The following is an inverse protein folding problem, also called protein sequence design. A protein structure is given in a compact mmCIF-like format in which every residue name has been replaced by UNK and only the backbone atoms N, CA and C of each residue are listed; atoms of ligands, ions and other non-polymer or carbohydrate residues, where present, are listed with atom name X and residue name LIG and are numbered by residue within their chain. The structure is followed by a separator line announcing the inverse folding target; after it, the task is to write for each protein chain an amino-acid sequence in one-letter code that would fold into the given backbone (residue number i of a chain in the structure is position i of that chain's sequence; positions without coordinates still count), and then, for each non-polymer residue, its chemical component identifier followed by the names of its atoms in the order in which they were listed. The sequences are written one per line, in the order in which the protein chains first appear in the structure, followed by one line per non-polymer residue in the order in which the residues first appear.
data_IF_879753286695
#
_entry.id   IF_879753286695
#
_cell.length_a   1.000
_cell.length_b   1.000
_cell.length_c   1.000
_cell.angle_alpha   90.00
_cell.angle_beta   90.00
_cell.angle_gamma   90.00
#
_symmetry.space_group_name_H-M   'P 1'
#
loop_
_entity.id
_entity.type
_entity.pdbx_description
1 polymer ?
#
# COMPACT_ATOMS: atom_id res chain seq x y z
N UNK A 1 51.64 43.76 -70.91
CA UNK A 1 51.32 43.90 -69.50
C UNK A 1 51.09 41.95 -69.25
N UNK A 2 51.85 41.65 -68.07
CA UNK A 2 51.86 40.47 -67.82
C UNK A 2 51.07 40.44 -66.61
N UNK A 3 49.46 39.35 -66.76
CA UNK A 3 49.07 39.38 -65.20
C UNK A 3 49.51 37.91 -64.90
N UNK A 4 49.85 38.04 -63.34
CA UNK A 4 50.39 36.96 -62.77
C UNK A 4 49.25 36.64 -61.73
N UNK A 5 48.46 35.58 -62.17
CA UNK A 5 47.79 34.74 -61.00
C UNK A 5 48.69 34.18 -59.92
N UNK A 6 48.13 34.29 -58.78
CA UNK A 6 49.16 33.40 -57.95
C UNK A 6 48.43 31.77 -57.38
N UNK A 7 49.56 31.03 -57.65
CA UNK A 7 48.66 29.51 -58.13
C UNK A 7 48.56 28.92 -56.53
N UNK A 8 47.61 28.58 -56.18
CA UNK A 8 47.08 27.92 -55.03
C UNK A 8 47.47 26.39 -54.78
N UNK A 9 48.46 25.69 -54.00
CA UNK A 9 48.97 24.80 -53.92
C UNK A 9 48.19 23.97 -53.34
N UNK A 10 47.17 22.99 -53.68
CA UNK A 10 46.67 22.47 -52.89
C UNK A 10 47.25 20.99 -51.87
N UNK A 11 47.72 21.12 -50.98
CA UNK A 11 48.10 20.28 -49.76
C UNK A 11 47.35 18.86 -50.06
N UNK A 12 47.78 17.73 -50.61
CA UNK A 12 46.71 16.38 -50.60
C UNK A 12 46.82 16.25 -48.50
N UNK A 13 45.19 15.96 -48.03
CA UNK A 13 44.70 15.77 -46.96
C UNK A 13 44.53 13.84 -47.05
N UNK A 14 45.25 13.74 -46.03
CA UNK A 14 45.48 12.08 -45.84
C UNK A 14 43.79 11.56 -45.59
N UNK A 15 43.60 11.28 -45.97
CA UNK A 15 42.48 10.28 -45.85
C UNK A 15 42.53 9.29 -44.55
N UNK A 16 42.44 9.37 -43.80
CA UNK A 16 42.57 8.03 -42.80
C UNK A 16 41.42 6.90 -43.29
N UNK A 17 41.78 5.48 -42.81
CA UNK A 17 41.04 4.63 -43.12
C UNK A 17 39.41 4.47 -42.72
N UNK A 18 39.43 5.54 -41.64
CA UNK A 18 37.93 5.02 -41.20
C UNK A 18 37.72 6.37 -40.62
N UNK A 19 36.73 7.32 -41.62
CA UNK A 19 36.34 8.66 -41.27
C UNK A 19 37.21 9.85 -40.42
N UNK A 20 36.08 10.96 -40.42
CA UNK A 20 37.26 12.13 -40.28
C UNK A 20 38.00 11.63 -38.33
N UNK A 21 38.41 10.80 -37.81
CA UNK A 21 38.69 10.84 -36.54
C UNK A 21 39.91 9.79 -36.19
N UNK A 22 41.01 10.23 -35.41
CA UNK A 22 42.15 10.04 -35.20
C UNK A 22 42.03 8.82 -34.58
N UNK A 23 43.43 8.36 -35.04
CA UNK A 23 43.80 6.73 -34.33
C UNK A 23 43.44 6.85 -32.37
N UNK A 24 44.10 8.20 -31.98
CA UNK A 24 43.95 8.28 -30.55
C UNK A 24 42.54 8.58 -30.10
N UNK A 25 41.84 8.88 -31.02
CA UNK A 25 40.28 9.03 -30.43
C UNK A 25 39.60 7.88 -30.59
N UNK A 26 40.45 6.94 -31.48
CA UNK A 26 39.42 5.33 -31.91
C UNK A 26 39.98 4.78 -30.66
N UNK A 27 40.87 5.03 -30.33
CA UNK A 27 41.38 3.98 -28.83
C UNK A 27 41.03 4.95 -27.63
N UNK A 28 40.37 5.71 -27.75
CA UNK A 28 39.69 6.06 -26.12
C UNK A 28 38.90 5.76 -25.88
N UNK A 29 38.02 6.04 -27.44
CA UNK A 29 36.55 5.50 -27.64
C UNK A 29 36.29 3.71 -27.22
N UNK A 30 37.09 2.64 -27.76
CA UNK A 30 37.48 1.67 -27.60
C UNK A 30 37.51 1.57 -25.63
N UNK A 31 38.86 2.32 -25.43
CA UNK A 31 38.87 2.34 -24.08
C UNK A 31 37.72 2.52 -23.08
N UNK A 32 37.15 3.64 -23.31
CA UNK A 32 35.79 4.02 -23.05
C UNK A 32 34.34 2.91 -22.59
N UNK A 33 34.56 1.81 -24.01
CA UNK A 33 33.26 1.20 -24.17
C UNK A 33 33.77 -0.04 -22.89
N UNK A 34 35.33 -0.25 -23.61
CA UNK A 34 35.83 -1.61 -22.35
C UNK A 34 35.48 -1.27 -20.63
N UNK A 35 35.73 0.28 -20.46
CA UNK A 35 35.38 0.38 -19.08
C UNK A 35 33.74 -0.09 -18.57
N UNK A 36 32.76 1.07 -19.99
CA UNK A 36 31.96 0.08 -19.52
C UNK A 36 31.09 -0.88 -19.20
N UNK A 37 31.89 -1.40 -19.94
CA UNK A 37 31.54 -3.21 -20.29
C UNK A 37 31.83 -3.18 -18.79
N UNK A 38 33.31 -3.41 -18.29
CA UNK A 38 33.57 -3.96 -16.72
C UNK A 38 33.49 -3.75 -16.21
N UNK A 39 32.52 -2.54 -15.60
CA UNK A 39 31.75 -1.49 -14.79
C UNK A 39 30.62 -2.54 -14.77
N UNK A 40 29.85 -2.61 -16.02
CA UNK A 40 28.18 -3.14 -16.27
C UNK A 40 28.79 -4.52 -15.96
N UNK A 41 29.26 -5.64 -15.89
CA UNK A 41 30.17 -6.43 -15.43
C UNK A 41 29.77 -6.80 -14.19
N UNK A 42 30.20 -5.91 -13.26
CA UNK A 42 30.88 -5.65 -12.16
C UNK A 42 29.49 -5.57 -11.25
N UNK A 43 28.48 -4.08 -11.52
CA UNK A 43 27.67 -4.32 -11.14
C UNK A 43 26.43 -5.27 -11.60
N UNK A 44 26.32 -6.18 -12.40
CA UNK A 44 25.27 -7.11 -12.85
C UNK A 44 25.87 -8.62 -12.16
N UNK A 45 27.15 -8.41 -12.27
CA UNK A 45 27.18 -9.89 -11.73
C UNK A 45 27.14 -9.66 -10.04
N UNK A 46 26.36 -10.55 -9.42
CA UNK A 46 26.34 -10.33 -8.01
C UNK A 46 27.96 -11.36 -7.80
N UNK A 47 28.59 -10.36 -7.24
CA UNK A 47 29.88 -10.55 -6.09
C UNK A 47 29.45 -11.89 -5.53
N UNK A 48 29.30 -13.07 -5.18
CA UNK A 48 29.77 -14.20 -5.07
C UNK A 48 28.81 -14.33 -3.69
N UNK A 49 27.38 -13.84 -3.59
CA UNK A 49 26.81 -14.26 -2.75
C UNK A 49 26.89 -16.20 -2.34
N UNK A 50 27.48 -16.56 -1.10
CA UNK A 50 27.92 -17.56 -0.93
C UNK A 50 26.22 -18.04 -0.78
N UNK A 51 26.27 -19.48 -1.69
CA UNK A 51 25.16 -20.16 -1.70
C UNK A 51 24.88 -20.54 -0.88
N UNK A 52 23.87 -19.76 0.02
CA UNK A 52 23.43 -20.72 0.92
C UNK A 52 22.29 -22.41 0.29
N UNK A 53 23.32 -23.04 0.11
CA UNK A 53 22.65 -23.90 0.03
C UNK A 53 22.23 -24.97 0.91
N UNK A 54 20.91 -25.14 0.55
CA UNK A 54 19.88 -25.76 1.70
C UNK A 54 20.52 -26.82 2.41
N UNK A 55 21.30 -26.92 3.40
CA UNK A 55 21.79 -27.99 4.18
C UNK A 55 21.00 -28.97 3.94
N UNK A 56 21.14 -30.39 4.23
CA UNK A 56 20.37 -30.99 4.90
C UNK A 56 19.58 -30.93 5.63
N UNK A 57 17.94 -31.40 5.66
CA UNK A 57 17.25 -30.79 6.35
C UNK A 57 17.08 -32.15 7.50
N UNK A 58 17.40 -31.16 8.21
CA UNK A 58 17.62 -32.19 9.83
C UNK A 58 15.91 -32.67 10.16
N UNK A 59 16.10 -34.00 9.77
CA UNK A 59 14.55 -34.41 9.70
C UNK A 59 14.40 -34.32 11.54
N UNK A 60 15.34 -34.18 12.39
CA UNK A 60 14.90 -33.66 13.90
C UNK A 60 14.59 -31.88 14.03
N UNK A 61 15.16 -31.27 12.63
CA UNK A 61 14.69 -29.92 12.93
C UNK A 61 12.79 -29.94 13.22
N UNK A 62 12.57 -29.88 14.42
CA UNK A 62 11.14 -29.66 15.14
C UNK A 62 11.11 -28.57 13.83
N UNK A 63 9.31 -28.35 13.12
CA UNK A 63 8.98 -27.16 12.78
C UNK A 63 8.76 -26.52 13.83
N UNK A 64 9.35 -25.28 13.76
CA UNK A 64 9.43 -23.83 14.03
C UNK A 64 7.22 -23.29 14.15
N UNK A 65 7.11 -24.62 15.18
CA UNK A 65 5.51 -24.34 15.66
C UNK A 65 5.80 -22.91 16.76
N UNK A 66 4.88 -21.82 15.65
CA UNK A 66 4.69 -20.90 16.91
C UNK A 66 3.98 -21.92 17.56
N UNK A 67 4.33 -21.87 19.16
CA UNK A 67 3.77 -22.70 20.18
C UNK A 67 2.61 -22.14 20.70
N UNK A 68 2.56 -20.37 20.31
CA UNK A 68 1.52 -19.36 20.44
C UNK A 68 0.44 -19.38 19.74
N UNK A 69 -0.43 -19.67 19.91
CA UNK A 69 -1.66 -19.13 18.95
C UNK A 69 -1.52 -17.79 18.86
N UNK A 70 -1.65 -16.98 17.54
CA UNK A 70 -2.11 -15.31 17.89
C UNK A 70 -2.74 -14.91 18.60
N UNK A 71 -1.75 -14.48 19.44
CA UNK A 71 -2.09 -13.86 20.97
C UNK A 71 -4.01 -13.17 20.33
N UNK A 72 -4.72 -13.85 20.76
CA UNK A 72 -6.28 -14.03 20.85
C UNK A 72 -6.98 -12.74 19.91
N UNK A 73 -6.71 -12.94 18.90
CA UNK A 73 -6.99 -11.70 17.75
C UNK A 73 -8.88 -11.95 17.48
N UNK A 74 -9.57 -10.58 17.07
CA UNK A 74 -10.46 -11.18 16.80
C UNK A 74 -10.90 -12.28 15.72
N UNK A 75 -11.59 -12.83 15.85
CA UNK A 75 -12.03 -14.00 15.29
C UNK A 75 -13.44 -13.71 14.28
N UNK A 76 -14.06 -14.03 12.98
CA UNK A 76 -14.84 -14.56 12.64
C UNK A 76 -16.01 -15.70 14.04
N UNK A 77 -17.06 -14.99 14.13
CA UNK A 77 -17.86 -15.43 14.91
C UNK A 77 -17.93 -15.01 16.47
N UNK A 78 -16.90 -13.53 16.64
CA UNK A 78 -16.73 -12.93 17.96
C UNK A 78 -17.90 -11.60 17.89
N UNK A 79 -17.91 -10.77 18.64
CA UNK A 79 -18.59 -9.64 18.25
C UNK A 79 -17.32 -8.75 18.44
N UNK A 80 -18.05 -7.97 17.46
CA UNK A 80 -16.89 -6.56 17.72
C UNK A 80 -16.65 -5.47 18.96
N UNK A 81 -15.34 -5.38 18.88
CA UNK A 81 -15.27 -4.34 20.18
C UNK A 81 -16.25 -2.92 20.08
N UNK A 82 -16.48 -2.33 20.75
CA UNK A 82 -16.89 -1.07 20.35
C UNK A 82 -15.84 0.04 20.07
N UNK A 83 -16.10 0.93 19.82
CA UNK A 83 -15.14 2.20 18.93
C UNK A 83 -15.17 3.02 20.37
N UNK A 84 -14.93 2.50 21.34
CA UNK A 84 -14.75 2.99 23.22
C UNK A 84 -13.80 2.27 23.77
N UNK A 85 -12.48 2.62 24.27
CA UNK A 85 -11.70 1.83 24.92
C UNK A 85 -10.65 2.32 26.45
N UNK A 86 -11.26 1.89 27.02
CA UNK A 86 -10.95 2.25 28.55
C UNK A 86 -9.20 2.56 28.32
N UNK A 87 -8.25 3.62 29.23
CA UNK A 87 -6.80 4.15 28.42
C UNK A 87 -6.37 3.56 30.25
N UNK A 88 -5.09 3.32 30.33
CA UNK A 88 -4.43 2.72 31.58
C UNK A 88 -4.55 4.23 32.91
N UNK A 89 -4.58 5.06 32.60
CA UNK A 89 -4.90 6.67 33.04
C UNK A 89 -6.40 6.86 33.93
N UNK A 90 -7.24 5.85 33.41
CA UNK A 90 -8.34 5.76 34.24
C UNK A 90 -9.24 6.24 33.22
N UNK A 91 -9.15 7.14 32.22
CA UNK A 91 -9.69 7.51 31.20
C UNK A 91 -10.23 6.65 30.29
N UNK A 92 -11.11 7.05 28.94
CA UNK A 92 -11.72 6.40 28.27
C UNK A 92 -11.71 7.36 26.89
N UNK A 93 -10.78 6.64 25.86
CA UNK A 93 -11.03 6.75 24.47
C UNK A 93 -12.25 6.46 23.83
N UNK A 94 -12.79 7.36 23.34
CA UNK A 94 -13.85 7.58 22.32
C UNK A 94 -13.64 8.02 20.73
N UNK A 95 -13.64 6.74 20.03
CA UNK A 95 -13.58 7.54 18.72
C UNK A 95 -15.03 8.27 17.62
N UNK A 96 -14.54 9.74 17.44
CA UNK A 96 -15.23 10.35 17.13
C UNK A 96 -15.20 10.16 15.28
N UNK A 97 -16.11 11.00 14.57
CA UNK A 97 -16.11 10.80 13.39
C UNK A 97 -15.62 12.56 12.87
N UNK A 98 -15.92 12.97 11.81
CA UNK A 98 -14.80 14.20 11.28
C UNK A 98 -15.38 15.56 11.70
N UNK A 99 -16.48 15.40 12.37
CA UNK A 99 -17.63 16.69 12.82
C UNK A 99 -17.71 16.54 14.33
N UNK A 100 -16.78 15.49 15.17
CA UNK A 100 -16.35 15.21 16.43
C UNK A 100 -17.58 14.70 17.23
N UNK A 101 -18.99 14.22 16.62
CA UNK A 101 -19.86 13.40 16.94
C UNK A 101 -19.10 11.38 17.88
N UNK A 102 -19.70 10.83 18.34
CA UNK A 102 -19.61 9.79 18.69
C UNK A 102 -19.74 9.04 18.07
N UNK A 103 -18.91 8.24 17.03
CA UNK A 103 -19.10 6.35 16.29
C UNK A 103 -19.56 5.31 17.42
N UNK A 104 -20.62 4.55 17.00
CA UNK A 104 -20.68 3.38 17.81
C UNK A 104 -21.44 2.34 17.66
N UNK A 105 -21.03 1.15 17.48
CA UNK A 105 -21.51 0.18 16.86
C UNK A 105 -22.94 -0.09 17.76
N UNK A 106 -23.17 0.22 18.69
CA UNK A 106 -24.72 -0.15 19.31
C UNK A 106 -25.54 0.70 18.49
N UNK A 107 -25.45 2.11 18.27
CA UNK A 107 -26.07 2.75 17.31
C UNK A 107 -26.29 2.50 15.94
N UNK A 108 -25.29 1.34 15.46
CA UNK A 108 -25.28 0.26 14.14
C UNK A 108 -25.93 -0.47 14.59
N UNK A 109 -26.62 -1.24 15.32
CA UNK A 109 -27.39 -2.82 15.98
C UNK A 109 -28.89 -2.89 14.64
N UNK A 110 -29.11 -3.75 13.87
CA UNK A 110 -29.78 -4.07 12.97
C UNK A 110 -29.56 -3.60 11.69
N UNK A 111 -28.25 -3.28 11.22
CA UNK A 111 -27.60 -2.79 9.96
C UNK A 111 -26.67 -3.77 10.10
N UNK A 112 -25.96 -4.80 8.96
CA UNK A 112 -24.95 -4.66 8.21
C UNK A 112 -23.72 -4.02 8.19
N UNK A 113 -22.76 -4.02 9.49
CA UNK A 113 -21.67 -3.15 8.68
C UNK A 113 -20.41 -3.64 8.59
N UNK A 114 -20.01 -2.73 7.64
CA UNK A 114 -18.54 -2.61 7.26
C UNK A 114 -17.63 -1.98 7.70
N UNK A 115 -16.85 -2.62 8.53
CA UNK A 115 -15.06 -1.47 9.13
C UNK A 115 -14.15 -1.41 8.14
N UNK A 116 -13.76 -0.22 7.83
CA UNK A 116 -12.47 -0.64 6.79
C UNK A 116 -11.82 0.56 7.51
N UNK A 117 -10.38 -0.28 7.91
CA UNK A 117 -9.32 0.37 8.58
C UNK A 117 -8.26 1.02 7.46
N UNK A 118 -7.68 1.89 7.43
CA UNK A 118 -7.45 2.97 6.24
C UNK A 118 -6.45 3.75 6.69
N UNK A 119 -5.48 4.46 5.68
CA UNK A 119 -5.32 5.47 6.06
C UNK A 119 -4.95 6.87 4.62
N UNK A 120 -5.39 8.06 4.54
CA UNK A 120 -5.02 8.57 3.71
C UNK A 120 -4.08 8.43 2.44
N UNK A 121 -2.72 8.31 2.97
CA UNK A 121 -1.43 8.24 2.64
C UNK A 121 -1.31 6.48 1.63
N UNK A 122 -2.42 6.04 2.36
CA UNK A 122 -2.05 3.90 1.74
C UNK A 122 -2.48 3.84 0.59
N UNK A 123 -1.36 3.97 -0.35
CA UNK A 123 -1.49 3.26 -1.74
C UNK A 123 -3.31 2.35 -2.23
N UNK A 124 -2.98 1.25 -1.77
CA UNK A 124 -3.94 0.45 -1.64
C UNK A 124 -5.11 1.07 -1.29
N UNK A 125 -5.11 1.27 -0.22
CA UNK A 125 -6.41 1.97 -0.05
C UNK A 125 -7.16 3.13 -0.64
N UNK A 126 -6.09 3.91 -1.49
CA UNK A 126 -6.43 4.74 -1.91
C UNK A 126 -7.39 3.91 -3.56
N UNK A 127 -6.81 2.78 -3.69
CA UNK A 127 -7.11 2.27 -5.06
C UNK A 127 -8.55 1.46 -4.85
N UNK A 128 -8.67 1.36 -3.39
CA UNK A 128 -10.02 0.73 -3.18
C UNK A 128 -11.53 1.45 -2.86
N UNK A 129 -10.91 2.57 -2.29
CA UNK A 129 -11.70 4.00 -1.82
C UNK A 129 -13.17 4.21 -2.96
N UNK A 130 -12.70 4.49 -4.21
CA UNK A 130 -14.10 4.53 -5.69
C UNK A 130 -14.97 3.21 -5.26
N UNK A 131 -14.32 2.08 -4.87
CA UNK A 131 -14.85 0.87 -4.56
C UNK A 131 -16.24 1.03 -3.53
N UNK A 132 -15.62 1.23 -1.95
CA UNK A 132 -16.13 1.66 -1.00
C UNK A 132 -17.45 2.41 -0.98
N UNK A 133 -17.38 3.54 -1.78
CA UNK A 133 -17.80 4.51 -2.23
C UNK A 133 -19.26 4.12 -2.45
N UNK A 134 -18.91 3.65 -3.85
CA UNK A 134 -20.02 3.29 -5.14
C UNK A 134 -20.68 2.00 -4.37
N UNK A 135 -19.94 1.08 -3.34
CA UNK A 135 -20.96 -0.09 -2.79
C UNK A 135 -21.30 0.64 -1.44
N UNK A 136 -21.16 1.90 -0.53
CA UNK A 136 -21.96 2.36 0.41
C UNK A 136 -23.38 2.89 -0.31
N UNK A 137 -23.09 3.83 -1.45
CA UNK A 137 -24.50 4.39 -2.04
C UNK A 137 -25.75 3.25 -2.30
N UNK A 138 -24.91 1.92 -2.88
CA UNK A 138 -25.61 1.37 -3.46
C UNK A 138 -26.47 0.26 -2.70
N UNK A 139 -25.77 0.29 -1.06
CA UNK A 139 -26.35 -1.08 -0.76
C UNK A 139 -27.02 -0.53 0.75
N UNK A 140 -26.92 1.17 0.76
CA UNK A 140 -27.24 1.84 1.94
C UNK A 140 -28.64 1.81 2.13
N UNK A 141 -29.81 1.60 1.84
CA UNK A 141 -31.25 1.60 1.77
C UNK A 141 -31.28 0.15 2.17
N UNK A 142 -30.59 -1.26 1.40
CA UNK A 142 -30.45 -2.32 2.03
C UNK A 142 -30.36 -2.59 3.29
N UNK A 143 -29.54 -1.82 4.17
CA UNK A 143 -29.67 -2.27 5.32
C UNK A 143 -27.77 -2.38 6.12
N UNK A 144 -26.63 -1.68 4.27
CA UNK A 144 -25.39 -1.75 4.97
C UNK A 144 -25.12 -0.11 5.63
N UNK A 145 -24.33 -0.42 6.30
CA UNK A 145 -23.14 1.23 6.84
C UNK A 145 -22.11 0.57 6.57
N UNK A 146 -21.18 1.55 6.23
CA UNK A 146 -19.65 1.22 6.14
C UNK A 146 -19.53 2.65 7.03
N UNK A 147 -18.06 1.91 7.71
CA UNK A 147 -17.33 2.65 9.00
C UNK A 147 -15.81 2.60 8.35
N UNK A 148 -15.16 4.03 7.62
CA UNK A 148 -13.73 4.20 7.88
C UNK A 148 -13.60 4.54 9.08
N UNK A 149 -12.18 3.73 9.67
CA UNK A 149 -11.67 4.06 10.98
C UNK A 149 -10.00 4.68 9.93
N UNK A 150 -9.93 5.82 9.80
CA UNK A 150 -8.20 6.38 9.71
C UNK A 150 -7.64 6.25 11.15
N UNK A 151 -6.35 5.80 10.37
CA UNK A 151 -5.62 5.50 11.39
C UNK A 151 -4.33 5.85 10.63
N UNK A 152 -2.98 6.00 11.85
CA UNK A 152 -1.75 6.39 11.52
C UNK A 152 -1.40 7.19 10.84
N UNK A 153 -2.31 8.88 10.73
CA UNK A 153 -2.58 9.82 9.96
C UNK A 153 -1.81 10.98 10.87
N UNK A 154 -1.51 12.16 10.27
CA UNK A 154 -0.68 13.07 10.55
C UNK A 154 -2.33 13.89 11.46
N UNK A 155 -3.01 14.17 11.10
CA UNK A 155 -3.94 15.02 11.01
C UNK A 155 -5.39 14.50 10.77
N UNK A 156 -6.32 14.74 11.44
CA UNK A 156 -7.75 15.12 10.97
C UNK A 156 -8.12 15.73 10.13
N UNK A 157 -7.38 16.88 9.64
CA UNK A 157 -7.38 17.86 8.50
C UNK A 157 -7.09 16.97 6.91
N UNK A 158 -6.35 16.17 7.58
CA UNK A 158 -5.73 15.26 6.50
C UNK A 158 -6.70 14.15 5.77
N UNK A 159 -7.66 13.31 6.78
CA UNK A 159 -8.70 12.52 6.36
C UNK A 159 -9.56 13.51 6.23
N UNK A 160 -10.14 14.40 6.67
CA UNK A 160 -11.26 15.16 6.01
C UNK A 160 -10.91 15.81 4.80
N UNK A 161 -9.84 16.51 4.03
CA UNK A 161 -9.30 16.47 3.04
C UNK A 161 -9.36 15.53 2.06
N UNK A 162 -9.23 14.04 2.41
CA UNK A 162 -9.04 12.65 1.97
C UNK A 162 -10.90 12.36 1.69
N UNK A 163 -11.13 12.25 2.95
CA UNK A 163 -13.22 12.39 2.39
C UNK A 163 -13.29 13.25 1.46
N UNK A 164 -13.31 14.33 1.34
CA UNK A 164 -13.71 15.47 0.39
C UNK A 164 -13.23 15.15 -1.00
N UNK A 165 -12.20 14.32 -1.07
CA UNK A 165 -11.45 14.19 -2.38
C UNK A 165 -12.29 12.90 -3.09
N UNK A 166 -12.88 12.12 -2.16
CA UNK A 166 -13.20 10.76 -2.81
C UNK A 166 -14.43 10.89 -2.74
N UNK A 167 -15.27 11.79 -1.94
CA UNK A 167 -16.58 12.14 -2.04
C UNK A 167 -17.36 11.10 -1.14
N UNK A 168 -16.77 10.84 0.16
CA UNK A 168 -17.23 9.50 0.54
C UNK A 168 -18.92 9.91 1.30
N UNK A 169 -19.39 9.13 0.79
CA UNK A 169 -20.74 9.33 1.63
C UNK A 169 -21.20 8.72 2.84
N UNK A 170 -20.13 8.19 3.64
CA UNK A 170 -19.83 6.84 4.98
C UNK A 170 -19.08 7.43 5.75
N UNK A 171 -19.51 7.46 6.91
CA UNK A 171 -18.89 7.55 8.32
C UNK A 171 -17.49 7.35 8.62
N UNK A 172 -16.72 8.84 8.51
CA UNK A 172 -15.31 8.18 8.76
C UNK A 172 -15.19 8.53 10.39
N UNK A 173 -14.35 7.72 11.33
CA UNK A 173 -13.56 7.95 12.52
C UNK A 173 -12.26 8.24 12.35
N UNK A 174 -11.83 8.59 13.11
CA UNK A 174 -10.32 9.87 12.76
C UNK A 174 -9.73 8.76 14.54
N UNK A 175 -8.85 8.13 14.31
CA UNK A 175 -8.42 7.09 15.49
C UNK A 175 -6.47 7.83 15.16
N UNK A 176 -6.29 8.93 16.01
CA UNK A 176 -4.93 8.99 15.64
C UNK A 176 -4.39 8.68 16.95
N UNK A 177 -4.76 8.36 17.69
CA UNK A 177 -3.92 7.87 18.78
C UNK A 177 -3.80 6.30 18.48
N UNK A 178 -4.11 5.67 17.38
CA UNK A 178 -4.25 4.37 17.25
C UNK A 178 -5.10 3.14 18.33
N UNK A 179 -5.53 3.57 19.11
CA UNK A 179 -6.87 2.55 20.38
C UNK A 179 -7.64 2.08 19.59
N UNK A 180 -8.54 2.10 18.29
CA UNK A 180 -9.49 1.48 18.01
C UNK A 180 -8.63 0.15 17.37
N UNK A 181 -7.31 0.78 16.38
CA UNK A 181 -6.57 0.11 15.65
C UNK A 181 -6.05 -0.96 16.37
N UNK A 182 -5.36 -0.48 17.66
CA UNK A 182 -4.86 -1.81 18.76
C UNK A 182 -5.97 -2.99 19.04
N UNK A 183 -7.01 -2.06 19.75
CA UNK A 183 -8.34 -3.28 19.84
C UNK A 183 -8.49 -4.35 19.04
N UNK A 184 -8.87 -3.48 17.49
CA UNK A 184 -9.07 -4.38 16.47
C UNK A 184 -7.66 -5.26 16.53
N UNK A 185 -6.92 -5.60 16.34
CA UNK A 185 -5.70 -6.06 15.85
C UNK A 185 -4.95 -5.91 14.71
N UNK A 186 -5.63 -4.86 14.44
CA UNK A 186 -5.25 -4.56 12.85
C UNK A 186 -3.67 -4.27 12.94
N UNK A 187 -2.86 -5.20 11.84
CA UNK A 187 -1.36 -4.99 11.78
C UNK A 187 -0.81 -4.38 10.11
N UNK A 188 -1.82 -4.73 9.24
CA UNK A 188 -1.34 -4.10 8.08
C UNK A 188 -3.08 -3.43 7.11
N UNK A 189 -2.76 -2.07 6.24
CA UNK A 189 -3.76 -1.79 5.73
C UNK A 189 -3.50 -1.79 4.20
N UNK A 190 -5.00 -1.73 3.53
CA UNK A 190 -6.48 -1.91 4.32
C UNK A 190 -6.53 -3.28 5.08
N UNK A 191 -7.33 -3.39 6.50
CA UNK A 191 -8.26 -4.04 6.94
C UNK A 191 -9.29 -3.83 6.79
N UNK A 192 -10.09 -4.99 6.71
CA UNK A 192 -11.75 -4.90 6.19
C UNK A 192 -12.46 -6.06 7.47
N UNK A 193 -13.31 -5.41 8.51
CA UNK A 193 -14.43 -6.77 9.16
C UNK A 193 -15.79 -5.82 8.64
N UNK A 194 -16.22 -7.31 8.13
CA UNK A 194 -17.75 -7.16 7.50
C UNK A 194 -18.54 -8.05 9.47
N UNK A 195 -19.45 -7.11 10.00
CA UNK A 195 -20.10 -7.60 11.11
C UNK A 195 -21.74 -8.01 10.51
N UNK A 196 -22.40 -8.77 11.36
CA UNK A 196 -24.12 -8.73 11.04
C UNK A 196 -24.66 -7.84 11.53
N UNK A 197 -26.09 -8.25 11.87
CA UNK A 197 -27.26 -7.14 12.44
C UNK A 197 -27.15 -6.97 13.84
N UNK A 198 -26.13 -8.14 14.24
CA UNK A 198 -26.39 -8.50 15.77
C UNK A 198 -24.80 -7.97 16.03
N UNK A 199 -23.97 -7.21 15.11
CA UNK A 199 -22.15 -7.12 15.52
C UNK A 199 -21.56 -8.03 16.00
N UNK A 200 -21.84 -9.44 15.23
CA UNK A 200 -20.90 -10.19 15.06
C UNK A 200 -19.99 -10.20 14.12
N UNK A 201 -18.57 -10.73 13.96
CA UNK A 201 -17.85 -10.53 12.84
C UNK A 201 -18.02 -11.90 12.16
N UNK A 202 -18.19 -11.58 11.22
CA UNK A 202 -18.44 -12.53 10.04
C UNK A 202 -17.76 -12.61 8.43
N UNK A 203 -16.94 -11.80 8.76
CA UNK A 203 -15.64 -12.04 7.62
C UNK A 203 -14.57 -11.11 7.85
N UNK A 204 -13.41 -11.28 8.05
CA UNK A 204 -11.92 -10.48 8.24
C UNK A 204 -11.19 -10.63 6.88
N UNK A 205 -10.90 -9.67 6.63
CA UNK A 205 -10.28 -9.32 4.75
C UNK A 205 -9.10 -8.67 5.38
N UNK A 206 -7.73 -9.26 5.03
CA UNK A 206 -6.62 -8.23 5.40
C UNK A 206 -5.74 -7.91 3.94
N UNK A 207 -5.92 -6.63 3.14
CA UNK A 207 -5.71 -6.29 2.18
C UNK A 207 -7.01 -5.73 1.61
N UNK A 208 -6.75 -5.11 0.20
CA UNK A 208 -7.83 -4.22 -0.29
C UNK A 208 -8.68 -5.27 -1.06
N UNK A 209 -10.17 -5.02 -0.95
CA UNK A 209 -11.09 -5.51 -1.64
C UNK A 209 -11.32 -5.30 -3.48
N UNK A 210 -11.82 -6.03 -3.76
CA UNK A 210 -12.51 -5.82 -5.40
C UNK A 210 -13.98 -6.27 -5.23
N UNK A 211 -14.73 -4.81 -6.13
CA UNK A 211 -16.50 -4.78 -6.05
C UNK A 211 -16.91 -6.40 -6.24
N UNK A 212 -16.27 -7.41 -6.85
CA UNK A 212 -17.19 -8.50 -6.66
C UNK A 212 -17.04 -9.16 -5.58
N UNK A 213 -15.94 -9.17 -4.49
CA UNK A 213 -15.55 -9.56 -3.42
C UNK A 213 -16.63 -9.17 -2.68
N UNK A 214 -16.47 -7.91 -2.49
CA UNK A 214 -16.90 -6.85 -1.39
C UNK A 214 -18.37 -7.40 -1.36
N UNK A 215 -19.11 -7.27 -2.78
CA UNK A 215 -20.56 -7.55 -2.93
C UNK A 215 -21.07 -8.56 -2.45
N UNK A 216 -19.99 -9.70 -2.76
CA UNK A 216 -20.46 -11.15 -2.23
C UNK A 216 -20.44 -11.32 -1.01
N UNK A 217 -19.14 -10.74 -0.25
CA UNK A 217 -19.27 -10.42 1.50
C UNK A 217 -20.60 -9.80 1.68
N UNK A 218 -20.93 -8.71 1.28
CA UNK A 218 -22.08 -7.62 1.71
C UNK A 218 -23.51 -8.26 1.51
N UNK A 219 -23.48 -9.27 -0.04
CA UNK A 219 -25.05 -10.00 -0.21
C UNK A 219 -25.30 -11.13 1.13
N UNK A 220 -24.25 -11.62 1.48
CA UNK A 220 -24.23 -12.23 2.74
C UNK A 220 -24.63 -11.86 3.91
N UNK A 221 -24.55 -11.15 4.13
CA UNK A 221 -24.87 -10.16 5.66
C UNK A 221 -26.35 -9.58 5.67
N UNK A 222 -26.69 -8.90 4.29
CA UNK A 222 -28.16 -8.85 4.18
C UNK A 222 -29.12 -9.82 4.43
N UNK A 223 -30.59 -8.80 5.16
CA UNK A 223 -31.65 -9.99 5.21
C UNK A 223 -32.10 -10.60 3.90
#
# INVERSE_FOLDING_TARGET
MADERPGFTHKPRKHGLIGPFSGRQLLAALGAVVLTAVVLVAVTTPLGGTGITPGPVDPQATPFIISSPPPEGLRVGSTAPEFTVALDDGGTFQLTDLDGAPVTLEALRGKAVWINFFASWCPPCQQETPILRDLSERYRDRGLEIVGVSVQETSADDVAAYAARYELPYTIGFDGSGHIFRAYKVYALPTQYFLDTNGVITHIVNGPVDETGASALIESLLP
#
